data_IF_077269511879
#
_entry.id   IF_077269511879
#
_cell.length_a   1.000
_cell.length_b   1.000
_cell.length_c   1.000
_cell.angle_alpha   90.00
_cell.angle_beta   90.00
_cell.angle_gamma   90.00
#
_symmetry.space_group_name_H-M   'P 1'
#
loop_
_entity.id
_entity.type
_entity.pdbx_description
1 polymer ?
#
# COMPACT_ATOMS: atom_id res chain seq x y z
N UNK A 1 -9.76 31.64 -15.57
CA UNK A 1 -11.04 30.49 -15.58
C UNK A 1 -11.59 31.23 -14.39
N UNK A 2 -12.86 30.81 -15.01
CA UNK A 2 -13.72 31.10 -14.02
C UNK A 2 -13.96 30.46 -12.52
N UNK A 3 -14.46 30.81 -11.37
CA UNK A 3 -14.50 30.44 -10.31
C UNK A 3 -15.54 29.33 -10.21
N UNK A 4 -16.76 29.21 -10.99
CA UNK A 4 -17.89 28.76 -10.83
C UNK A 4 -16.87 27.23 -11.41
N UNK A 5 -16.13 27.35 -13.03
CA UNK A 5 -15.43 25.77 -13.14
C UNK A 5 -14.56 25.40 -12.10
N UNK A 6 -13.77 26.14 -11.81
CA UNK A 6 -12.46 25.85 -11.45
C UNK A 6 -12.23 24.62 -10.80
N UNK A 7 -13.41 24.42 -9.88
CA UNK A 7 -13.55 22.88 -9.38
C UNK A 7 -13.03 21.46 -10.45
N UNK A 8 -14.17 21.96 -11.49
CA UNK A 8 -13.94 21.43 -12.45
C UNK A 8 -12.73 21.27 -13.10
N UNK A 9 -12.26 22.44 -13.48
CA UNK A 9 -10.80 22.20 -13.98
C UNK A 9 -9.82 21.14 -13.26
N UNK A 10 -9.82 21.67 -11.69
CA UNK A 10 -8.78 20.64 -11.05
C UNK A 10 -9.26 19.05 -10.98
N UNK A 11 -10.09 19.04 -10.69
CA UNK A 11 -11.06 17.57 -11.43
C UNK A 11 -10.45 16.86 -13.07
N UNK A 12 -10.77 17.59 -13.01
CA UNK A 12 -10.24 17.18 -15.02
C UNK A 12 -8.88 17.15 -15.00
N UNK A 13 -8.31 18.03 -14.20
CA UNK A 13 -6.65 17.89 -14.32
C UNK A 13 -5.95 17.08 -13.81
N UNK A 14 -6.59 16.18 -12.42
CA UNK A 14 -6.37 15.29 -11.60
C UNK A 14 -6.28 13.88 -12.43
N UNK A 15 -7.14 14.29 -13.43
CA UNK A 15 -6.56 12.79 -14.19
C UNK A 15 -5.47 12.88 -15.51
N UNK A 16 -4.88 13.94 -15.02
CA UNK A 16 -3.62 14.05 -16.58
C UNK A 16 -3.19 12.79 -16.55
N UNK A 17 -2.56 12.21 -15.79
CA UNK A 17 -1.90 10.88 -15.46
C UNK A 17 -2.32 10.03 -15.82
N UNK A 18 -4.20 9.58 -16.00
CA UNK A 18 -4.89 7.90 -16.14
C UNK A 18 -5.47 8.88 -18.04
N UNK A 19 -5.63 9.87 -18.75
CA UNK A 19 -6.39 9.85 -19.75
C UNK A 19 -5.29 10.94 -20.61
N UNK A 20 -4.46 11.57 -20.10
CA UNK A 20 -3.28 12.19 -21.12
C UNK A 20 -3.56 13.55 -21.27
N UNK A 21 -2.43 14.81 -21.59
CA UNK A 21 -2.82 15.81 -22.22
C UNK A 21 -4.17 15.94 -23.40
N UNK A 22 -4.32 15.01 -23.92
CA UNK A 22 -5.46 15.06 -25.39
C UNK A 22 -6.86 15.13 -24.45
N UNK A 23 -6.84 14.18 -23.53
CA UNK A 23 -8.11 14.09 -22.95
C UNK A 23 -8.29 14.87 -21.79
N UNK A 24 -7.30 14.90 -21.28
CA UNK A 24 -7.92 16.41 -20.40
C UNK A 24 -8.30 18.25 -21.17
N UNK A 25 -7.70 18.11 -22.37
CA UNK A 25 -8.02 19.08 -22.97
C UNK A 25 -9.37 18.94 -23.58
N UNK A 26 -9.99 17.55 -23.92
CA UNK A 26 -11.32 17.27 -24.40
C UNK A 26 -12.33 17.98 -23.75
N UNK A 27 -11.46 17.34 -22.01
CA UNK A 27 -12.98 17.10 -21.18
C UNK A 27 -12.72 18.97 -21.16
N UNK A 28 -11.62 19.68 -20.88
CA UNK A 28 -11.77 21.17 -20.30
C UNK A 28 -12.54 22.05 -21.70
N UNK A 29 -12.43 21.88 -22.60
CA UNK A 29 -12.90 22.35 -23.73
C UNK A 29 -14.37 21.91 -23.60
N UNK A 30 -14.96 21.45 -23.34
CA UNK A 30 -16.77 21.46 -22.64
C UNK A 30 -17.13 22.25 -22.08
N UNK A 31 -16.09 22.66 -21.27
CA UNK A 31 -16.55 23.84 -20.30
C UNK A 31 -16.31 25.53 -20.72
N UNK A 32 -16.73 25.20 -22.12
CA UNK A 32 -16.35 26.96 -22.81
C UNK A 32 -15.18 27.32 -22.43
N UNK A 33 -13.70 27.06 -22.35
CA UNK A 33 -12.42 27.57 -22.25
C UNK A 33 -12.12 27.65 -23.60
N UNK A 34 -11.42 28.98 -24.30
CA UNK A 34 -10.67 28.89 -24.84
C UNK A 34 -9.40 28.35 -25.14
N UNK A 35 -9.32 27.84 -26.70
CA UNK A 35 -7.98 26.65 -26.76
C UNK A 35 -6.94 27.58 -26.17
N UNK A 36 -6.42 29.15 -26.53
CA UNK A 36 -5.30 29.76 -26.20
C UNK A 36 -5.14 29.71 -24.48
N UNK A 37 -6.18 29.45 -23.94
CA UNK A 37 -6.31 29.71 -22.29
C UNK A 37 -5.93 28.44 -21.78
N UNK A 38 -6.23 27.13 -22.70
CA UNK A 38 -5.90 25.75 -22.55
C UNK A 38 -4.64 26.07 -22.93
N UNK A 39 -3.98 26.02 -23.93
CA UNK A 39 -2.40 25.98 -24.14
C UNK A 39 -1.79 26.90 -23.35
N UNK A 40 -2.29 27.77 -23.03
CA UNK A 40 -1.25 28.66 -22.08
C UNK A 40 -1.43 27.59 -20.55
N UNK A 41 -2.46 27.27 -20.15
CA UNK A 41 -2.40 26.19 -18.86
C UNK A 41 -1.56 24.87 -18.86
N UNK A 42 -1.61 24.22 -19.99
CA UNK A 42 -0.84 23.17 -20.47
C UNK A 42 0.61 23.68 -20.07
N UNK A 43 1.11 25.15 -20.79
CA UNK A 43 2.32 25.36 -20.99
C UNK A 43 2.88 25.39 -19.49
N UNK A 44 2.21 25.80 -18.55
CA UNK A 44 2.48 25.93 -17.25
C UNK A 44 2.85 24.66 -16.52
N UNK A 45 2.00 23.45 -17.26
CA UNK A 45 1.97 22.67 -16.38
C UNK A 45 3.54 21.95 -16.59
N UNK A 46 3.97 22.13 -17.59
CA UNK A 46 5.98 21.49 -17.95
C UNK A 46 6.78 22.63 -17.44
N UNK A 47 6.50 23.62 -16.47
CA UNK A 47 7.65 24.56 -15.59
C UNK A 47 8.34 23.68 -14.61
N UNK A 48 9.35 23.92 -14.86
CA UNK A 48 10.37 23.53 -13.64
C UNK A 48 9.92 24.77 -12.13
N UNK A 49 10.65 24.26 -11.12
CA UNK A 49 10.27 24.86 -9.60
C UNK A 49 11.34 26.13 -10.22
N UNK A 50 12.31 25.99 -10.75
CA UNK A 50 13.56 27.34 -10.97
C UNK A 50 12.35 28.04 -12.06
N UNK A 51 11.46 27.79 -13.19
CA UNK A 51 11.10 29.02 -13.94
C UNK A 51 9.50 29.22 -13.26
N UNK A 52 9.18 28.62 -11.82
CA UNK A 52 7.96 29.57 -11.64
C UNK A 52 8.16 30.77 -11.34
N UNK A 53 9.68 31.82 -11.54
CA UNK A 53 9.79 33.09 -11.11
C UNK A 53 9.25 33.72 -12.34
N UNK A 54 9.71 33.26 -13.57
CA UNK A 54 9.02 33.67 -15.01
C UNK A 54 7.85 33.88 -15.39
N UNK A 55 6.95 33.23 -14.70
CA UNK A 55 5.13 32.61 -14.94
C UNK A 55 5.24 34.35 -14.87
N UNK A 56 4.36 34.86 -15.97
CA UNK A 56 2.98 36.28 -15.76
C UNK A 56 2.03 35.70 -15.08
N UNK A 57 2.23 35.50 -13.92
CA UNK A 57 1.01 35.47 -12.76
C UNK A 57 1.01 36.61 -11.60
N UNK A 58 0.02 37.22 -11.68
CA UNK A 58 0.40 38.14 -10.93
C UNK A 58 -1.70 37.76 -9.78
N UNK A 59 -1.04 36.50 -8.76
CA UNK A 59 -2.34 36.31 -7.94
C UNK A 59 -1.60 36.00 -6.58
N UNK A 60 -2.13 36.33 -5.69
CA UNK A 60 -1.16 36.35 -4.09
C UNK A 60 -1.23 34.74 -3.65
N UNK A 61 -2.34 34.05 -4.26
CA UNK A 61 -2.11 32.43 -4.21
C UNK A 61 -1.32 31.84 -4.57
N UNK A 62 -0.86 32.37 -6.36
CA UNK A 62 0.56 31.65 -6.94
C UNK A 62 1.36 32.05 -6.32
N UNK A 63 1.67 33.58 -5.41
CA UNK A 63 2.95 33.96 -5.17
C UNK A 63 3.64 33.16 -3.85
N UNK A 64 2.27 32.70 -3.07
CA UNK A 64 2.35 32.46 -1.80
C UNK A 64 2.52 30.53 -2.15
N UNK A 65 1.89 30.44 -2.92
CA UNK A 65 2.47 28.60 -3.15
C UNK A 65 3.60 28.44 -3.44
N UNK A 66 3.75 29.40 -4.47
CA UNK A 66 5.39 29.47 -5.00
C UNK A 66 6.23 29.51 -3.91
N UNK A 67 6.36 30.49 -2.55
CA UNK A 67 7.02 30.66 -1.67
C UNK A 67 7.47 29.47 -0.63
N UNK A 68 5.77 28.72 -0.47
CA UNK A 68 5.98 27.57 0.01
C UNK A 68 6.40 26.56 -0.57
N UNK A 69 6.11 26.28 -1.77
CA UNK A 69 7.17 24.77 -2.80
C UNK A 69 8.54 25.10 -2.73
N UNK A 70 9.23 26.23 -2.97
CA UNK A 70 10.45 26.96 -3.02
C UNK A 70 11.04 26.26 -1.80
N UNK A 71 10.36 26.87 -0.72
CA UNK A 71 10.85 26.71 0.78
C UNK A 71 10.88 24.93 1.02
N UNK A 72 10.08 24.54 0.41
CA UNK A 72 10.06 22.47 1.03
C UNK A 72 11.19 21.91 0.36
N UNK A 73 11.42 22.62 -0.90
CA UNK A 73 12.53 21.87 -1.77
C UNK A 73 13.91 22.31 -1.31
N UNK A 74 14.37 23.56 -0.92
CA UNK A 74 15.20 24.07 0.12
C UNK A 74 15.38 23.07 1.35
N UNK A 75 14.53 22.99 2.15
CA UNK A 75 14.46 21.56 3.36
C UNK A 75 14.99 19.97 2.62
N UNK A 76 14.41 20.32 1.80
CA UNK A 76 14.28 17.88 1.11
C UNK A 76 15.77 18.77 0.68
N UNK A 77 16.59 19.45 -0.12
CA UNK A 77 17.68 19.56 -0.52
C UNK A 77 18.81 19.53 0.50
N UNK A 78 18.54 20.22 1.60
CA UNK A 78 19.19 19.97 2.92
C UNK A 78 19.60 18.93 3.49
N UNK A 79 18.58 18.32 3.78
CA UNK A 79 18.13 17.00 4.04
C UNK A 79 18.71 15.78 3.03
N UNK A 80 18.92 16.31 1.89
CA UNK A 80 19.81 15.11 0.77
C UNK A 80 18.54 14.35 0.23
N UNK A 81 17.70 14.71 0.22
CA UNK A 81 16.17 14.18 0.00
C UNK A 81 16.07 14.37 -1.70
N UNK A 82 16.46 13.29 -2.34
CA UNK A 82 16.30 13.46 -4.15
C UNK A 82 15.00 12.88 -4.37
N UNK A 83 14.61 11.90 -3.92
CA UNK A 83 13.47 11.56 -4.49
C UNK A 83 12.11 12.13 -4.92
N UNK A 84 12.34 13.18 -4.22
CA UNK A 84 11.17 14.36 -4.59
C UNK A 84 11.08 15.11 -5.85
N UNK A 85 9.74 15.02 -6.54
CA UNK A 85 9.84 15.89 -7.77
C UNK A 85 8.36 16.77 -7.73
N UNK A 86 8.66 18.07 -7.88
CA UNK A 86 8.23 19.06 -8.64
C UNK A 86 7.35 18.44 -9.66
N UNK A 87 5.98 18.87 -9.62
CA UNK A 87 4.43 18.48 -10.55
C UNK A 87 3.82 19.66 -10.46
N UNK A 88 3.88 20.82 -11.17
CA UNK A 88 2.59 21.79 -11.16
C UNK A 88 1.54 21.40 -11.20
N UNK A 89 1.01 20.54 -11.93
CA UNK A 89 -0.48 19.73 -12.36
C UNK A 89 -0.48 19.11 -11.27
N UNK A 90 -0.12 18.31 -10.12
CA UNK A 90 -0.55 17.78 -9.16
C UNK A 90 -2.16 18.44 -8.52
N UNK A 91 -3.02 17.58 -8.52
CA UNK A 91 -3.95 18.24 -8.20
C UNK A 91 -4.65 17.10 -7.65
N UNK A 92 -5.59 17.38 -6.21
CA UNK A 92 -5.91 16.30 -5.08
C UNK A 92 -7.57 16.86 -5.24
N UNK A 93 -8.52 15.73 -5.31
CA UNK A 93 -10.33 16.29 -6.04
C UNK A 93 -10.60 16.65 -4.40
N UNK A 94 -10.01 16.63 -3.40
CA UNK A 94 -10.85 16.87 -1.96
C UNK A 94 -9.97 18.31 -1.86
N UNK A 95 -11.31 19.10 -1.59
CA UNK A 95 -11.28 20.89 -1.46
C UNK A 95 -11.09 21.18 0.13
N UNK A 96 -10.33 20.22 0.98
CA UNK A 96 -9.57 20.05 2.25
C UNK A 96 -8.70 20.71 2.35
N UNK A 97 -7.39 20.61 1.71
CA UNK A 97 -6.01 21.23 1.00
C UNK A 97 -6.06 22.81 0.93
N UNK A 98 -5.07 23.17 1.98
CA UNK A 98 -4.85 24.56 2.00
C UNK A 98 -3.40 25.01 1.68
N UNK A 99 -2.49 24.10 1.58
CA UNK A 99 -1.45 24.66 0.91
C UNK A 99 -0.85 23.10 0.00
N UNK A 100 0.42 22.87 0.08
CA UNK A 100 0.91 22.05 -0.42
C UNK A 100 0.68 20.27 -0.50
N UNK A 101 0.55 19.59 -1.28
CA UNK A 101 -0.27 18.12 -1.94
C UNK A 101 1.02 17.39 -2.31
N UNK A 102 1.42 16.16 -2.07
CA UNK A 102 1.90 15.24 -2.84
C UNK A 102 1.72 13.76 -2.86
N UNK A 103 1.94 12.96 -3.66
CA UNK A 103 1.80 11.56 -3.78
C UNK A 103 2.90 10.89 -3.88
N UNK A 104 2.38 9.58 -3.30
CA UNK A 104 4.23 8.59 -3.30
C UNK A 104 3.29 8.00 -4.58
N UNK A 105 4.66 7.31 -5.16
CA UNK A 105 4.80 6.37 -6.30
C UNK A 105 5.57 5.16 -5.78
N UNK A 106 5.57 3.87 -6.36
CA UNK A 106 6.90 2.88 -6.35
C UNK A 106 7.88 3.51 -7.44
N UNK A 107 9.07 3.36 -7.03
CA UNK A 107 9.74 3.84 -7.96
C UNK A 107 10.04 2.67 -8.75
N UNK A 108 9.79 1.67 -8.66
CA UNK A 108 9.88 0.49 -9.51
C UNK A 108 8.82 0.68 -10.78
N UNK A 109 7.83 1.33 -10.16
CA UNK A 109 6.60 1.34 -11.41
C UNK A 109 5.78 -0.02 -11.66
N UNK A 110 6.01 -0.88 -10.61
CA UNK A 110 4.80 -2.54 -10.27
C UNK A 110 3.58 -1.62 -10.51
N UNK A 111 3.57 -0.90 -9.51
CA UNK A 111 1.85 0.02 -9.89
C UNK A 111 1.66 1.33 -10.54
N UNK A 112 1.03 1.47 -11.26
CA UNK A 112 0.80 2.93 -11.90
C UNK A 112 -0.17 3.78 -11.22
N UNK A 113 -0.32 3.83 -10.13
CA UNK A 113 -1.18 4.52 -9.26
C UNK A 113 -0.26 4.53 -7.95
N UNK A 114 -0.96 5.99 -7.42
CA UNK A 114 -0.61 6.54 -6.22
C UNK A 114 -0.63 5.37 -4.78
N UNK A 115 0.57 5.22 -4.30
CA UNK A 115 0.50 4.01 -3.34
C UNK A 115 0.15 4.63 -1.84
N UNK A 116 0.04 6.39 -1.89
CA UNK A 116 0.27 7.04 -0.60
C UNK A 116 -0.32 8.55 -1.24
N UNK A 117 -0.85 9.54 -0.32
CA UNK A 117 -0.81 10.87 -0.51
C UNK A 117 -1.56 11.32 0.43
N UNK A 118 -0.89 12.47 0.41
CA UNK A 118 -1.99 13.61 1.43
C UNK A 118 -1.50 14.99 0.83
N UNK A 119 -1.43 16.29 1.69
CA UNK A 119 -1.17 17.79 1.96
C UNK A 119 -1.76 17.88 2.91
N UNK A 120 -1.33 19.37 2.89
CA UNK A 120 -1.58 20.29 4.12
C UNK A 120 -3.14 20.94 4.61
N UNK A 121 -3.54 21.09 5.70
CA UNK A 121 -4.82 21.26 5.66
C UNK A 121 -5.27 21.61 6.98
N UNK A 122 -5.14 23.35 7.02
CA UNK A 122 -5.42 23.79 8.33
C UNK A 122 -6.73 23.94 8.26
N UNK A 123 -7.62 23.79 7.66
CA UNK A 123 -9.22 24.51 7.90
C UNK A 123 -10.32 23.72 8.88
N UNK A 124 -9.54 22.23 8.36
CA UNK A 124 -10.22 21.12 9.23
C UNK A 124 -10.63 21.22 10.34
N UNK A 125 -9.30 21.58 11.55
CA UNK A 125 -8.74 21.31 12.71
C UNK A 125 -9.94 23.05 13.48
N UNK A 126 -9.52 23.38 12.67
CA UNK A 126 -9.76 25.56 12.88
C UNK A 126 -11.15 25.17 12.84
N UNK A 127 -12.06 24.78 11.52
CA UNK A 127 -12.95 24.56 11.40
C UNK A 127 -14.31 23.40 12.55
N UNK A 128 -13.64 22.58 13.05
CA UNK A 128 -14.10 21.73 14.27
C UNK A 128 -13.73 22.10 15.41
N UNK A 129 -12.89 23.05 16.05
CA UNK A 129 -12.05 23.65 17.62
C UNK A 129 -13.45 25.02 17.55
N UNK A 130 -13.45 25.42 16.49
CA UNK A 130 -14.12 27.06 16.72
C UNK A 130 -13.41 28.30 17.67
N UNK A 131 -12.46 27.83 18.18
CA UNK A 131 -11.85 29.07 19.22
C UNK A 131 -11.16 30.28 18.85
N UNK A 132 -10.99 30.38 17.11
CA UNK A 132 -10.52 31.47 16.64
C UNK A 132 -8.94 31.51 16.08
N UNK A 133 -8.72 30.43 16.40
CA UNK A 133 -7.59 29.94 16.60
C UNK A 133 -7.21 29.01 15.24
N UNK A 134 -5.93 28.99 14.73
CA UNK A 134 -5.58 28.41 13.12
C UNK A 134 -4.62 27.42 13.83
N UNK A 135 -4.68 26.50 13.42
CA UNK A 135 -4.19 24.96 13.50
C UNK A 135 -3.78 24.17 12.34
N UNK A 136 -3.12 24.61 11.79
CA UNK A 136 -2.29 24.10 10.63
C UNK A 136 -1.85 22.51 11.01
N UNK A 137 -2.31 21.85 9.80
CA UNK A 137 -1.75 20.29 10.17
C UNK A 137 -1.16 19.73 8.51
N UNK A 138 -0.54 18.35 8.63
CA UNK A 138 -0.34 17.73 7.64
C UNK A 138 -0.84 16.77 7.70
N UNK A 139 -0.93 15.86 6.62
CA UNK A 139 -1.22 14.25 6.77
C UNK A 139 -1.09 13.54 5.46
N UNK A 140 -0.99 12.31 5.80
CA UNK A 140 -0.64 11.48 5.23
C UNK A 140 -1.42 9.99 4.81
N UNK A 141 -1.73 9.44 3.68
CA UNK A 141 -2.56 8.25 3.99
C UNK A 141 -1.67 7.33 2.91
N UNK A 142 -2.15 5.70 3.24
CA UNK A 142 -1.31 5.00 2.40
C UNK A 142 -2.54 3.94 2.03
N UNK A 143 -2.28 3.32 0.46
CA UNK A 143 -3.64 2.41 0.50
C UNK A 143 -2.62 0.93 0.63
N UNK A 144 -3.57 0.47 1.41
CA UNK A 144 -2.83 -1.19 1.87
C UNK A 144 -3.03 -1.93 0.69
N UNK A 145 -4.07 -1.91 0.19
CA UNK A 145 -3.96 -2.77 -1.25
C UNK A 145 -2.90 -2.62 -2.22
N UNK A 146 -2.69 -1.62 -2.43
CA UNK A 146 -1.43 -1.27 -3.62
C UNK A 146 -0.29 -1.31 -2.95
N UNK A 147 -0.28 -1.39 -1.77
CA UNK A 147 1.28 -1.91 -0.97
C UNK A 147 1.24 -3.49 -0.85
N UNK A 148 0.62 -4.01 -0.38
CA UNK A 148 0.11 -5.62 -0.41
C UNK A 148 0.67 -6.35 -1.70
N UNK A 149 -0.13 -5.57 -2.79
CA UNK A 149 0.10 -6.18 -4.31
C UNK A 149 1.77 -5.86 -4.50
N UNK A 150 2.44 -4.52 -4.25
CA UNK A 150 4.04 -4.12 -4.54
C UNK A 150 4.48 -5.42 -3.27
N UNK A 151 4.49 -5.82 -2.21
CA UNK A 151 5.15 -6.78 -1.13
C UNK A 151 5.09 -8.32 -1.64
N UNK A 152 4.15 -8.14 -2.21
CA UNK A 152 3.81 -9.79 -2.48
C UNK A 152 4.76 -10.62 -3.73
N UNK A 153 5.28 -9.23 -4.49
CA UNK A 153 6.77 -9.62 -5.55
C UNK A 153 7.91 -9.78 -4.69
N UNK A 154 8.30 -9.15 -3.26
CA UNK A 154 9.05 -9.32 -2.31
C UNK A 154 9.08 -10.65 -1.47
N UNK A 155 7.84 -10.78 -1.15
CA UNK A 155 7.49 -11.43 0.28
C UNK A 155 7.13 -13.12 -0.42
N UNK A 156 8.34 -13.69 -0.88
CA UNK A 156 8.05 -15.13 -1.10
C UNK A 156 7.97 -15.73 -0.10
N UNK A 157 7.90 -15.70 0.95
CA UNK A 157 7.75 -16.48 2.41
C UNK A 157 6.27 -16.96 2.52
N UNK A 158 6.74 -18.37 3.07
CA UNK A 158 4.79 -18.22 3.32
C UNK A 158 4.27 -17.73 4.78
N UNK A 159 2.99 -17.55 5.04
CA UNK A 159 2.42 -16.78 6.07
C UNK A 159 2.70 -17.48 7.60
N UNK A 160 2.84 -18.95 6.95
CA UNK A 160 3.08 -20.21 8.30
C UNK A 160 4.04 -21.12 7.50
N UNK A 161 4.64 -21.70 9.16
CA UNK A 161 5.64 -22.96 8.78
C UNK A 161 4.64 -23.85 8.16
N UNK A 162 3.95 -24.32 9.39
CA UNK A 162 3.73 -25.79 9.30
C UNK A 162 1.72 -25.64 9.00
N UNK A 163 1.31 -26.41 8.48
CA UNK A 163 -0.27 -26.34 8.39
C UNK A 163 -0.43 -27.78 9.01
N UNK A 164 -1.41 -27.49 10.10
CA UNK A 164 -1.92 -29.41 10.78
C UNK A 164 -3.34 -29.33 10.19
N UNK A 165 -3.67 -30.69 10.11
CA UNK A 165 -4.71 -30.89 9.25
C UNK A 165 -5.81 -32.21 9.80
N UNK A 166 -6.14 -31.74 10.72
CA UNK A 166 -7.18 -32.26 11.75
C UNK A 166 -7.92 -33.67 11.06
N UNK A 167 -7.56 -34.94 11.70
CA UNK A 167 -8.48 -36.15 10.96
C UNK A 167 -9.63 -36.77 12.34
N UNK A 168 -10.58 -35.72 12.84
CA UNK A 168 -11.26 -35.90 14.03
C UNK A 168 -10.56 -35.88 15.34
N UNK A 169 -8.89 -34.85 15.38
CA UNK A 169 -8.64 -35.04 16.01
C UNK A 169 -8.40 -33.57 16.79
N UNK A 170 -9.40 -32.70 16.47
CA UNK A 170 -9.53 -31.10 16.40
C UNK A 170 -8.87 -30.77 17.79
N UNK A 171 -8.68 -30.94 19.30
CA UNK A 171 -8.59 -31.00 20.08
C UNK A 171 -7.02 -31.19 20.55
N UNK A 172 -6.58 -32.61 20.05
CA UNK A 172 -5.39 -32.54 19.80
C UNK A 172 -4.58 -32.03 18.87
N UNK A 173 -4.74 -31.80 17.64
CA UNK A 173 -4.41 -30.45 16.95
C UNK A 173 -4.02 -29.50 17.19
N UNK A 174 -4.79 -28.77 17.95
CA UNK A 174 -5.13 -27.84 18.89
C UNK A 174 -3.88 -27.70 20.22
N UNK A 175 -3.87 -28.54 20.21
CA UNK A 175 -2.90 -28.77 21.56
C UNK A 175 -1.07 -28.53 20.89
N UNK A 176 -1.13 -29.34 20.12
CA UNK A 176 -0.29 -29.45 19.20
C UNK A 176 0.36 -28.27 18.39
N UNK A 177 -0.51 -27.34 17.52
CA UNK A 177 -0.57 -26.22 17.48
C UNK A 177 0.12 -25.48 18.27
N UNK A 178 -0.57 -25.16 19.87
CA UNK A 178 -0.23 -23.90 20.96
C UNK A 178 1.25 -24.31 21.37
N UNK A 179 1.21 -26.06 21.24
CA UNK A 179 2.96 -26.16 21.41
C UNK A 179 4.27 -25.81 20.56
N UNK A 180 3.08 -25.93 19.59
CA UNK A 180 4.76 -25.55 18.01
C UNK A 180 4.55 -23.82 18.06
N UNK A 181 3.31 -23.50 18.43
CA UNK A 181 3.70 -21.62 18.46
C UNK A 181 4.57 -21.36 19.44
N UNK A 182 4.74 -21.89 21.06
CA UNK A 182 5.61 -21.63 21.94
C UNK A 182 6.53 -21.57 21.59
N UNK A 183 7.13 -22.02 20.46
CA UNK A 183 8.37 -22.11 19.84
C UNK A 183 8.66 -21.69 18.79
N UNK A 184 7.45 -20.42 18.84
CA UNK A 184 7.87 -19.10 17.89
C UNK A 184 7.49 -19.79 15.76
N UNK A 185 6.91 -21.32 16.33
CA UNK A 185 6.46 -21.89 15.21
C UNK A 185 5.09 -21.57 14.50
N UNK A 186 4.87 -20.63 13.06
CA UNK A 186 3.79 -20.13 12.50
C UNK A 186 3.38 -21.02 12.05
N UNK A 187 1.98 -21.73 13.09
CA UNK A 187 0.92 -23.11 12.54
C UNK A 187 -0.61 -22.15 12.42
N UNK A 188 -0.59 -22.74 11.48
CA UNK A 188 -2.34 -22.54 10.44
C UNK A 188 -3.22 -24.28 10.85
N UNK A 189 -4.37 -23.93 11.40
CA UNK A 189 -4.97 -25.33 11.72
C UNK A 189 -5.95 -25.50 10.38
N UNK A 190 -6.44 -26.20 9.80
CA UNK A 190 -7.26 -26.91 9.17
C UNK A 190 -8.52 -27.28 9.45
N UNK A 191 -9.53 -25.91 9.96
CA UNK A 191 -10.64 -26.23 11.16
C UNK A 191 -11.90 -26.31 10.04
N UNK A 192 -11.89 -26.38 8.44
CA UNK A 192 -12.67 -26.31 7.34
C UNK A 192 -13.33 -27.52 7.21
N UNK A 193 -12.40 -28.59 7.65
CA UNK A 193 -12.95 -29.89 6.98
C UNK A 193 -12.71 -30.22 5.82
N UNK A 194 -11.92 -29.75 4.66
CA UNK A 194 -11.73 -29.77 3.41
C UNK A 194 -11.12 -31.08 3.02
N UNK A 195 -11.27 -31.43 1.64
CA UNK A 195 -10.65 -32.85 1.17
C UNK A 195 -9.29 -32.45 0.86
N UNK A 196 -8.58 -33.82 1.98
CA UNK A 196 -7.05 -33.60 1.64
C UNK A 196 -6.51 -33.23 0.75
N UNK A 197 -6.75 -33.42 -0.53
CA UNK A 197 -6.19 -33.19 -1.91
C UNK A 197 -6.92 -31.77 -2.10
N UNK A 198 -7.85 -30.94 -1.61
CA UNK A 198 -7.70 -29.62 -2.12
C UNK A 198 -6.84 -28.96 -0.78
N UNK A 199 -6.79 -29.33 0.44
CA UNK A 199 -5.79 -28.73 1.62
C UNK A 199 -4.29 -28.94 0.75
N UNK A 200 -3.72 -29.88 0.42
CA UNK A 200 -2.51 -29.68 -0.29
C UNK A 200 -2.29 -29.07 -1.49
N UNK A 201 -3.48 -28.67 -2.33
CA UNK A 201 -3.22 -27.98 -3.59
C UNK A 201 -3.16 -26.60 -2.75
N UNK A 202 -4.16 -26.03 -1.97
CA UNK A 202 -3.88 -24.78 -1.01
C UNK A 202 -2.41 -24.71 -0.82
N UNK A 203 -1.93 -26.01 0.59
CA UNK A 203 -0.93 -25.20 0.83
C UNK A 203 0.41 -25.02 0.19
N UNK A 204 0.34 -26.06 -1.54
CA UNK A 204 1.66 -25.59 -1.98
C UNK A 204 1.41 -24.50 -2.74
N UNK A 205 -0.04 -23.74 -3.13
CA UNK A 205 0.20 -22.39 -3.88
C UNK A 205 0.10 -21.51 -2.87
N UNK A 206 0.55 -21.79 -1.44
CA UNK A 206 0.90 -20.51 -0.47
C UNK A 206 2.36 -20.70 -0.05
N UNK A 207 2.88 -21.89 -0.56
CA UNK A 207 4.53 -22.21 -0.67
C UNK A 207 4.41 -23.01 1.22
N UNK A 208 3.91 -23.54 2.00
CA UNK A 208 3.43 -23.92 3.27
C UNK A 208 4.64 -24.99 3.39
N UNK A 209 5.77 -24.96 3.92
CA UNK A 209 6.82 -25.49 3.82
C UNK A 209 6.99 -27.17 4.11
N UNK A 210 5.95 -26.76 5.52
CA UNK A 210 5.72 -28.45 6.06
C UNK A 210 4.22 -28.84 6.26
N UNK A 211 3.42 -29.85 6.11
CA UNK A 211 1.98 -30.64 6.82
C UNK A 211 1.95 -31.60 7.52
N UNK A 212 1.09 -31.15 8.48
CA UNK A 212 1.13 -32.63 9.52
C UNK A 212 -0.50 -32.86 9.42
N UNK A 213 -0.92 -34.59 9.00
CA UNK A 213 -1.95 -34.63 9.19
C UNK A 213 -1.98 -35.46 10.20
N UNK A 214 -3.32 -35.18 11.45
CA UNK A 214 -3.17 -35.65 12.13
C UNK A 214 -4.62 -36.69 12.41
N UNK A 215 -4.48 -37.81 12.12
CA UNK A 215 -5.71 -39.10 12.62
C UNK A 215 -6.05 -39.29 14.05
N UNK A 216 -6.60 -40.06 14.64
CA UNK A 216 -6.85 -40.95 15.41
C UNK A 216 -5.86 -42.01 15.82
N UNK A 217 -5.02 -42.47 14.73
CA UNK A 217 -4.27 -43.24 14.48
C UNK A 217 -3.14 -42.67 14.91
N UNK A 218 -2.42 -42.06 14.71
CA UNK A 218 -1.43 -41.16 14.67
C UNK A 218 -1.28 -40.34 16.71
N UNK A 219 -2.51 -39.85 16.62
CA UNK A 219 -2.69 -39.76 18.14
C UNK A 219 -2.73 -41.07 19.29
N UNK A 220 -3.13 -41.97 18.72
CA UNK A 220 -3.20 -43.38 19.73
C UNK A 220 -1.88 -43.50 19.72
N UNK A 221 -0.88 -44.09 18.90
CA UNK A 221 0.42 -43.85 18.37
C UNK A 221 1.35 -43.31 18.98
N UNK A 222 1.22 -42.44 19.49
CA UNK A 222 1.90 -40.73 20.01
C UNK A 222 2.69 -40.54 18.87
N UNK A 223 2.73 -40.87 17.79
CA UNK A 223 3.78 -39.92 16.83
C UNK A 223 3.15 -39.71 15.55
N UNK A 224 3.67 -38.50 15.21
CA UNK A 224 2.91 -37.57 14.35
C UNK A 224 4.15 -37.40 12.65
N UNK A 225 3.54 -37.50 11.92
CA UNK A 225 4.47 -37.60 10.31
C UNK A 225 4.08 -35.85 9.80
N UNK A 226 5.22 -35.17 9.27
CA UNK A 226 5.94 -33.92 9.06
C UNK A 226 6.00 -34.23 7.94
N UNK A 227 5.13 -33.76 7.00
CA UNK A 227 5.23 -33.79 5.20
C UNK A 227 6.33 -32.93 4.91
N UNK A 228 7.31 -32.74 3.92
CA UNK A 228 7.87 -31.58 3.35
C UNK A 228 7.58 -31.88 2.07
N UNK A 229 6.58 -29.89 2.29
CA UNK A 229 5.91 -30.21 0.64
C UNK A 229 7.10 -29.67 -0.46
N UNK A 230 8.42 -29.16 -0.11
CA UNK A 230 9.40 -28.92 -1.17
C UNK A 230 10.25 -30.00 -1.31
N UNK A 231 11.07 -30.17 -0.65
CA UNK A 231 11.33 -31.75 -0.98
C UNK A 231 10.97 -33.39 -1.11
N UNK A 232 9.55 -33.27 -0.67
CA UNK A 232 8.31 -34.08 -1.28
C UNK A 232 8.93 -35.38 -0.31
N UNK A 233 9.35 -35.25 0.90
CA UNK A 233 9.74 -36.38 2.16
C UNK A 233 8.96 -36.40 3.58
N UNK A 234 8.62 -37.28 4.19
CA UNK A 234 7.95 -37.24 5.55
C UNK A 234 9.33 -38.01 6.38
N UNK A 235 9.23 -37.19 7.50
CA UNK A 235 9.86 -37.39 8.94
C UNK A 235 8.81 -37.63 9.94
N UNK A 236 9.19 -38.64 10.54
CA UNK A 236 8.62 -39.30 11.77
C UNK A 236 8.83 -38.87 12.94
N UNK A 237 7.96 -38.19 13.92
CA UNK A 237 8.61 -37.57 15.35
C UNK A 237 7.45 -38.66 16.39
N UNK A 238 7.79 -38.59 17.56
CA UNK A 238 7.01 -38.37 18.63
C UNK A 238 6.27 -37.04 18.96
N UNK A 239 4.72 -37.00 19.18
CA UNK A 239 3.88 -36.42 19.19
C UNK A 239 4.38 -34.96 20.31
N UNK A 240 5.07 -35.17 21.49
CA UNK A 240 5.94 -34.42 22.60
C UNK A 240 7.21 -34.10 22.35
N UNK A 241 7.71 -34.46 20.88
CA UNK A 241 8.52 -34.18 21.21
C UNK A 241 8.89 -33.06 20.02
N UNK A 242 8.46 -31.81 21.05
CA UNK A 242 8.50 -30.25 20.30
C UNK A 242 9.58 -29.97 20.14
N UNK A 243 10.66 -29.95 20.57
CA UNK A 243 12.01 -29.68 19.96
C UNK A 243 12.55 -30.20 19.00
N UNK A 244 12.60 -31.28 18.34
CA UNK A 244 12.99 -32.31 17.87
C UNK A 244 12.42 -31.73 16.36
N UNK A 245 10.88 -31.47 16.68
CA UNK A 245 10.13 -30.94 15.19
C UNK A 245 10.52 -29.54 15.35
N UNK A 246 10.96 -28.47 15.81
CA UNK A 246 11.38 -27.32 16.13
C UNK A 246 12.78 -27.68 15.00
N UNK A 247 13.92 -28.12 15.55
CA UNK A 247 14.90 -28.15 14.44
C UNK A 247 14.58 -28.55 13.19
N UNK A 248 13.92 -29.57 13.10
CA UNK A 248 13.34 -29.94 11.84
C UNK A 248 12.33 -28.84 10.76
N UNK A 249 11.88 -28.03 11.63
CA UNK A 249 11.36 -26.79 10.72
C UNK A 249 12.01 -26.03 10.52
N UNK A 250 12.95 -25.54 11.19
CA UNK A 250 13.83 -24.38 10.90
C UNK A 250 15.22 -24.63 10.26
N UNK A 251 15.24 -26.43 9.48
CA UNK A 251 16.56 -26.72 8.53
C UNK A 251 16.27 -25.72 7.37
#
# INVERSE_FOLDING_TARGET
IDENIKNKVILSVDKLAKIGERGVKEELSSYDIEDEKLDKLFSYFKCTIEELDNLDITNNTFTEGKEEIKELFNYLNSLEITECKFTPYLARGLEIYTGTVFEVFDKKQRIMSAIGGGGRYDKIITNFIEDGNTYPAVGISFGIVPICEILKEEVNEALYDVLIVPMNTNIESLKLANSLRKEDIKVLIEMNNRKLKKVFESADKNNVPYVIVLGENEVNEGTIEIKDMKNKTTSKFNINDIEGMKEYINK
#
